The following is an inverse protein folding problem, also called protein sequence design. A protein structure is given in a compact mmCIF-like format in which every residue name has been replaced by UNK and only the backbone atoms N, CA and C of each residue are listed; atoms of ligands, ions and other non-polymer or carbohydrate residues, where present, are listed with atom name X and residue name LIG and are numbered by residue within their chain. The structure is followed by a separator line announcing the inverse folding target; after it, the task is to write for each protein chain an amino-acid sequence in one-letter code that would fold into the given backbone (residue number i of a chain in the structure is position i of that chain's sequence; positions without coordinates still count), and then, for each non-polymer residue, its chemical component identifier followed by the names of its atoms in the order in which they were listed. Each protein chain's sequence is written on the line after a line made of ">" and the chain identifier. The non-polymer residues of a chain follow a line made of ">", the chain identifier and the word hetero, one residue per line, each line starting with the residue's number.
data_IF_016197607902
#
_entry.id   IF_016197607902
#
_cell.length_a   1.000
_cell.length_b   1.000
_cell.length_c   1.000
_cell.angle_alpha   90.00
_cell.angle_beta   90.00
_cell.angle_gamma   90.00
#
_symmetry.space_group_name_H-M   'P 1'
#
loop_
_entity.id
_entity.type
_entity.pdbx_description
1 polymer ?
#
# COMPACT_ATOMS: atom_id res chain seq x y z
N UNK A 1 64.10 -13.07 12.01
CA UNK A 1 62.92 -13.39 12.78
C UNK A 1 61.97 -12.51 11.82
N UNK A 2 60.43 -13.48 11.90
CA UNK A 2 59.35 -12.91 10.46
C UNK A 2 58.75 -11.76 11.40
N UNK A 3 57.92 -11.12 10.70
CA UNK A 3 57.10 -10.06 11.07
C UNK A 3 55.76 -10.68 11.67
N UNK A 4 55.10 -9.95 12.83
CA UNK A 4 54.12 -9.99 13.15
C UNK A 4 53.07 -9.04 12.22
N UNK A 5 51.98 -9.23 11.50
CA UNK A 5 51.52 -8.55 11.41
C UNK A 5 50.43 -8.02 12.64
N UNK A 6 49.77 -6.99 12.36
CA UNK A 6 48.59 -6.92 13.04
C UNK A 6 47.64 -5.44 12.63
N UNK A 7 46.64 -5.81 11.13
CA UNK A 7 46.64 -4.74 10.00
C UNK A 7 44.52 -4.92 10.79
N UNK A 8 44.89 -3.78 11.74
CA UNK A 8 43.06 -3.24 12.50
C UNK A 8 42.45 -2.43 11.45
N UNK A 9 41.79 -3.25 10.30
CA UNK A 9 40.92 -2.85 9.29
C UNK A 9 39.67 -3.46 9.26
N UNK A 10 38.51 -2.99 10.55
CA UNK A 10 37.22 -3.84 9.91
C UNK A 10 36.28 -2.14 10.15
N UNK A 11 35.62 -1.72 8.75
CA UNK A 11 34.69 -1.78 8.45
C UNK A 11 33.65 -0.50 9.94
N UNK A 12 33.94 0.90 9.60
CA UNK A 12 32.71 1.56 9.77
C UNK A 12 32.08 1.03 8.34
N UNK A 13 31.11 -0.08 8.17
CA UNK A 13 30.07 0.06 7.27
C UNK A 13 29.10 0.94 7.90
N UNK A 14 28.78 1.82 7.10
CA UNK A 14 27.75 2.33 7.37
C UNK A 14 26.68 2.08 8.30
N UNK A 15 26.33 2.28 9.48
CA UNK A 15 24.76 1.95 10.10
C UNK A 15 24.10 3.32 9.45
N UNK A 16 23.64 3.00 8.37
CA UNK A 16 22.01 3.13 7.80
C UNK A 16 21.05 2.76 8.82
N UNK A 17 20.63 3.80 9.91
CA UNK A 17 19.28 3.53 10.17
C UNK A 17 18.54 3.42 9.04
N UNK A 18 18.04 1.53 9.00
CA UNK A 18 16.60 1.60 8.46
C UNK A 18 15.36 2.16 8.88
N UNK A 19 15.39 3.14 9.26
CA UNK A 19 13.90 4.03 9.62
C UNK A 19 13.35 3.78 8.30
N UNK A 20 11.75 4.11 8.52
CA UNK A 20 10.58 3.71 7.70
C UNK A 20 11.41 4.90 6.30
N UNK A 21 11.72 4.60 5.39
CA UNK A 21 12.00 4.80 4.17
C UNK A 21 11.26 6.27 3.28
N UNK A 22 10.08 6.29 4.03
CA UNK A 22 9.37 7.24 3.95
C UNK A 22 8.04 7.15 4.40
N UNK A 23 7.45 8.13 5.44
CA UNK A 23 6.40 8.29 6.40
C UNK A 23 5.16 8.97 5.44
N UNK A 24 3.62 8.29 5.59
CA UNK A 24 2.91 8.60 4.53
C UNK A 24 1.67 8.96 6.00
N UNK A 25 0.76 10.24 4.65
CA UNK A 25 -0.47 10.01 5.35
C UNK A 25 -1.84 9.64 4.74
N UNK A 26 -2.67 9.00 5.15
CA UNK A 26 -3.90 8.86 4.67
C UNK A 26 -4.80 10.27 4.56
N UNK A 27 -5.52 10.58 3.30
CA UNK A 27 -6.37 11.71 3.07
C UNK A 27 -7.44 11.36 2.76
N UNK A 28 -8.32 11.23 4.07
CA UNK A 28 -9.56 10.17 4.04
C UNK A 28 -10.84 11.87 4.27
N UNK A 29 -11.33 11.80 3.15
CA UNK A 29 -12.19 12.75 2.72
C UNK A 29 -14.02 12.51 3.85
N UNK A 30 -14.15 11.39 4.51
CA UNK A 30 -15.28 11.50 5.02
C UNK A 30 -15.62 12.33 6.30
N UNK A 31 -15.71 13.97 5.86
CA UNK A 31 -15.71 15.13 6.76
C UNK A 31 -16.72 15.92 6.34
N UNK A 32 -17.61 16.99 6.96
CA UNK A 32 -17.92 18.42 6.24
C UNK A 32 -17.51 19.51 6.61
N UNK A 33 -15.95 19.45 7.09
CA UNK A 33 -15.79 20.85 7.89
C UNK A 33 -14.24 20.38 7.34
N UNK A 34 -13.98 19.76 6.61
CA UNK A 34 -12.16 19.64 5.71
C UNK A 34 -11.65 20.75 5.24
N UNK A 35 -10.68 21.42 5.14
CA UNK A 35 -9.82 22.03 4.21
C UNK A 35 -10.22 21.52 2.79
N UNK A 36 -9.98 22.81 2.09
CA UNK A 36 -9.69 22.55 0.51
C UNK A 36 -8.87 21.70 0.30
N UNK A 37 -8.97 20.79 -0.93
CA UNK A 37 -7.97 19.97 -1.23
C UNK A 37 -6.19 20.69 -1.59
N UNK A 38 -6.15 21.77 -1.93
CA UNK A 38 -4.97 22.90 -2.36
C UNK A 38 -4.60 22.96 -0.62
N UNK A 39 -5.37 23.24 0.30
CA UNK A 39 -4.87 23.91 1.96
C UNK A 39 -4.38 22.42 1.96
N UNK A 40 -5.27 21.07 2.36
CA UNK A 40 -4.90 19.69 2.44
C UNK A 40 -3.11 19.86 1.88
N UNK A 41 -2.59 19.80 0.36
CA UNK A 41 -1.40 19.43 -0.50
C UNK A 41 -0.59 20.56 0.43
N UNK A 42 -0.61 22.11 0.96
CA UNK A 42 -0.05 22.69 1.51
C UNK A 42 0.20 22.09 2.89
N UNK A 43 -0.49 21.69 3.60
CA UNK A 43 -0.77 21.13 4.64
C UNK A 43 0.67 19.69 4.61
N UNK A 44 0.30 18.69 3.66
CA UNK A 44 1.49 17.90 3.53
C UNK A 44 2.60 18.48 3.61
N UNK A 45 2.89 19.31 2.33
CA UNK A 45 4.34 19.89 2.21
C UNK A 45 5.11 20.78 3.41
N UNK A 46 4.00 21.88 4.15
CA UNK A 46 4.52 22.09 5.36
C UNK A 46 4.85 21.12 6.79
N UNK A 47 4.24 20.03 6.61
CA UNK A 47 4.91 19.07 7.64
C UNK A 47 6.33 17.96 7.14
N UNK A 48 6.28 18.34 5.93
CA UNK A 48 7.31 17.42 5.14
C UNK A 48 6.73 16.00 4.86
N UNK A 49 6.01 15.77 4.80
CA UNK A 49 4.87 14.49 4.31
C UNK A 49 5.34 14.49 3.05
N UNK A 50 5.82 13.64 2.76
CA UNK A 50 6.09 13.30 1.01
C UNK A 50 5.18 11.53 0.54
N UNK A 51 4.68 11.70 1.35
CA UNK A 51 3.50 10.14 0.70
C UNK A 51 2.14 10.53 1.32
N UNK A 52 1.27 9.97 0.52
CA UNK A 52 -0.33 10.71 0.73
C UNK A 52 -0.99 9.35 0.31
N UNK A 53 -1.72 9.05 0.84
CA UNK A 53 -2.79 7.85 0.54
C UNK A 53 -4.74 8.86 0.09
N UNK A 54 -5.11 8.42 -1.59
CA UNK A 54 -6.37 8.78 -1.34
C UNK A 54 -7.23 7.35 -1.43
N UNK A 55 -8.86 7.13 -1.18
CA UNK A 55 -9.52 6.26 -1.61
C UNK A 55 -9.61 5.50 -2.32
N UNK A 56 -10.22 6.54 -3.50
CA UNK A 56 -11.16 7.52 -4.58
C UNK A 56 -10.60 8.09 -5.57
N UNK A 57 -10.43 8.09 -6.82
CA UNK A 57 -9.64 9.25 -7.75
C UNK A 57 -10.84 10.19 -7.93
N UNK A 58 -10.46 11.18 -6.95
CA UNK A 58 -11.13 12.40 -6.26
C UNK A 58 -9.90 13.68 -7.29
N UNK A 59 -10.79 14.34 -8.23
CA UNK A 59 -9.98 14.69 -9.37
C UNK A 59 -9.96 16.39 -8.69
N UNK A 60 -10.51 16.69 -7.89
CA UNK A 60 -10.32 17.98 -7.18
C UNK A 60 -8.68 17.71 -6.40
N UNK A 61 -8.53 16.66 -5.41
CA UNK A 61 -6.95 15.95 -5.02
C UNK A 61 -6.60 15.81 -6.10
N UNK A 62 -6.13 15.25 -6.92
CA UNK A 62 -5.78 14.83 -8.22
C UNK A 62 -5.06 16.26 -9.04
N UNK A 63 -5.85 17.42 -9.19
CA UNK A 63 -5.40 18.72 -9.57
C UNK A 63 -4.64 19.44 -8.66
N UNK A 64 -5.13 19.14 -7.44
CA UNK A 64 -4.27 19.77 -6.22
C UNK A 64 -2.76 19.32 -6.13
N UNK A 65 -2.65 18.05 -6.77
CA UNK A 65 -1.49 17.46 -6.43
C UNK A 65 -0.37 17.46 -7.90
N UNK A 66 -0.64 17.97 -8.29
CA UNK A 66 0.13 18.32 -9.90
C UNK A 66 1.44 19.33 -9.88
N UNK A 67 2.53 18.42 -9.55
CA UNK A 67 3.68 18.76 -9.32
C UNK A 67 4.04 18.78 -7.93
N UNK A 68 3.31 18.87 -6.74
CA UNK A 68 3.19 19.01 -5.43
C UNK A 68 4.85 18.02 -5.13
N UNK A 69 5.52 17.13 -5.82
CA UNK A 69 6.07 16.21 -5.83
C UNK A 69 5.68 14.66 -4.23
N UNK A 70 4.87 14.71 -4.11
CA UNK A 70 3.92 13.96 -2.85
C UNK A 70 3.88 12.29 -3.86
N UNK A 71 3.80 11.72 -3.23
CA UNK A 71 3.90 10.44 -3.71
C UNK A 71 2.69 9.78 -3.57
N UNK A 72 1.89 9.24 -4.24
CA UNK A 72 0.40 9.11 -4.13
C UNK A 72 -0.14 7.18 -4.59
N UNK A 73 -0.51 6.62 -3.26
CA UNK A 73 -1.45 5.47 -3.75
C UNK A 73 -3.19 6.01 -3.48
N UNK A 74 -3.86 6.16 -5.01
CA UNK A 74 -4.95 5.83 -5.26
C UNK A 74 -5.68 4.58 -5.07
N UNK A 75 -6.86 4.76 -4.55
CA UNK A 75 -7.68 3.94 -4.43
C UNK A 75 -8.86 3.68 -5.45
N UNK A 76 -9.18 2.60 -5.99
CA UNK A 76 -10.44 1.97 -6.44
C UNK A 76 -11.14 1.10 -5.53
N UNK A 77 -12.29 2.15 -5.23
CA UNK A 77 -13.67 1.68 -4.70
C UNK A 77 -14.31 0.32 -4.68
N UNK A 78 -14.45 -0.40 -4.01
CA UNK A 78 -15.15 -1.82 -3.90
C UNK A 78 -16.49 -2.21 -4.96
N UNK A 79 -17.17 -0.99 -4.79
CA UNK A 79 -18.33 -1.09 -5.88
C UNK A 79 -18.24 -0.77 -7.35
N UNK A 80 -16.49 -0.03 -7.65
CA UNK A 80 -16.34 0.42 -9.02
C UNK A 80 -15.53 -1.20 -9.62
N UNK A 81 -15.54 -1.91 -8.47
CA UNK A 81 -14.29 -3.34 -9.06
C UNK A 81 -15.29 -4.35 -10.18
N UNK A 82 -16.26 -4.37 -10.22
CA UNK A 82 -17.37 -5.10 -11.11
C UNK A 82 -16.99 -4.70 -12.33
N UNK A 83 -17.06 -3.37 -12.43
CA UNK A 83 -17.30 -2.17 -13.92
C UNK A 83 -15.79 -2.57 -14.60
N UNK A 84 -14.27 -2.65 -13.89
CA UNK A 84 -13.10 -2.57 -14.36
C UNK A 84 -12.80 -4.50 -14.80
N UNK A 85 -13.56 -5.26 -14.56
CA UNK A 85 -13.56 -6.51 -15.01
C UNK A 85 -13.98 -6.36 -16.72
N UNK A 86 -14.17 -5.23 -17.28
CA UNK A 86 -14.43 -5.29 -18.72
C UNK A 86 -12.84 -4.25 -19.04
N UNK A 87 -11.71 -4.54 -19.99
CA UNK A 87 -10.80 -4.04 -20.27
C UNK A 87 -10.83 -2.88 -20.93
N UNK A 88 -12.14 -2.31 -21.61
CA UNK A 88 -11.81 -0.95 -22.03
C UNK A 88 -12.04 0.01 -20.73
N UNK A 89 -13.44 -0.26 -20.25
CA UNK A 89 -13.71 0.30 -18.57
C UNK A 89 -12.23 1.09 -18.01
N UNK A 90 -11.48 -0.54 -17.71
CA UNK A 90 -10.16 -0.10 -17.34
C UNK A 90 -9.19 0.60 -17.67
N UNK A 91 -8.79 0.58 -18.72
CA UNK A 91 -8.10 1.33 -19.85
C UNK A 91 -8.71 2.88 -19.78
N UNK A 92 -9.77 2.71 -19.76
CA UNK A 92 -10.41 4.43 -20.15
C UNK A 92 -10.29 4.83 -18.16
N UNK A 93 -10.56 3.97 -17.15
CA UNK A 93 -9.92 4.49 -15.83
C UNK A 93 -8.31 5.00 -15.73
N UNK A 94 -7.96 4.32 -16.14
CA UNK A 94 -6.20 4.74 -16.59
C UNK A 94 -6.07 6.39 -17.42
N UNK A 95 -6.67 5.98 -18.04
CA UNK A 95 -6.45 7.37 -19.06
C UNK A 95 -7.05 8.76 -18.40
N UNK A 96 -7.80 8.13 -17.37
CA UNK A 96 -8.70 9.77 -16.79
C UNK A 96 -8.24 9.75 -15.75
N UNK A 97 -7.90 8.90 -14.81
CA UNK A 97 -7.35 9.17 -13.39
C UNK A 97 -5.89 9.28 -13.24
N UNK A 98 -5.23 8.32 -14.06
CA UNK A 98 -3.67 8.36 -14.08
C UNK A 98 -2.67 9.42 -14.81
N UNK A 99 -3.36 9.16 -16.63
CA UNK A 99 -2.55 9.66 -18.15
C UNK A 99 -3.09 11.15 -17.65
N UNK A 100 -4.09 11.37 -17.89
CA UNK A 100 -5.02 12.98 -17.59
C UNK A 100 -4.25 13.33 -16.07
N UNK A 101 -3.68 13.12 -15.54
CA UNK A 101 -2.61 13.59 -14.80
C UNK A 101 -1.40 13.29 -14.12
N UNK A 102 -0.60 13.65 -15.48
CA UNK A 102 1.02 13.24 -15.24
C UNK A 102 1.95 13.91 -14.83
N UNK A 103 1.33 14.69 -14.17
CA UNK A 103 1.97 15.91 -13.02
C UNK A 103 2.07 14.88 -11.89
N UNK A 104 1.33 14.44 -11.63
CA UNK A 104 0.73 13.17 -10.27
C UNK A 104 2.04 12.13 -9.89
N UNK A 105 2.41 12.41 -9.06
CA UNK A 105 3.73 11.55 -8.75
C UNK A 105 2.58 10.03 -8.14
N UNK A 106 2.00 9.51 -8.82
CA UNK A 106 1.38 8.15 -8.42
C UNK A 106 2.43 7.00 -8.15
N UNK A 107 2.74 6.01 -7.08
CA UNK A 107 3.26 4.83 -7.18
C UNK A 107 2.69 3.38 -7.20
N UNK A 108 1.21 3.51 -6.55
CA UNK A 108 0.10 2.19 -6.18
C UNK A 108 -0.77 2.75 -6.59
N UNK A 109 -1.37 1.99 -7.18
CA UNK A 109 -3.11 1.42 -7.50
C UNK A 109 -3.27 0.40 -6.30
N UNK A 110 -4.46 0.55 -5.34
CA UNK A 110 -5.16 -0.08 -4.59
C UNK A 110 -6.35 -0.62 -5.23
N UNK A 111 -6.59 -1.64 -5.89
CA UNK A 111 -7.71 -2.53 -6.91
C UNK A 111 -8.40 -2.91 -5.48
N UNK A 112 -9.45 -1.91 -5.05
CA UNK A 112 -10.32 -2.34 -3.78
C UNK A 112 -9.87 -2.31 -2.21
N UNK A 113 -10.15 -2.19 -1.49
CA UNK A 113 -9.95 -1.71 0.32
C UNK A 113 -10.69 -2.77 0.91
N UNK A 114 -10.27 -3.55 1.74
CA UNK A 114 -10.71 -4.80 2.70
C UNK A 114 -11.48 -5.91 2.23
N UNK A 115 -11.73 -6.09 0.81
CA UNK A 115 -12.30 -6.87 0.61
C UNK A 115 -12.46 -8.19 0.88
N UNK A 116 -13.30 -9.20 1.25
CA UNK A 116 -12.71 -10.43 2.19
C UNK A 116 -13.96 -11.19 1.04
N UNK A 117 -13.31 -12.98 1.48
CA UNK A 117 -14.33 -13.95 0.47
C UNK A 117 -15.41 -14.08 0.16
N UNK A 118 -16.50 -13.81 1.58
CA UNK A 118 -17.66 -13.63 1.48
C UNK A 118 -18.58 -12.20 0.51
N UNK A 119 -17.81 -11.49 0.44
CA UNK A 119 -17.83 -10.10 -0.31
C UNK A 119 -18.60 -10.40 -1.93
N UNK A 120 -19.76 -9.58 -2.04
CA UNK A 120 -20.19 -9.83 -3.32
C UNK A 120 -18.93 -9.49 -4.63
N UNK A 121 -17.95 -8.38 -4.27
CA UNK A 121 -17.11 -7.99 -4.82
C UNK A 121 -15.87 -8.82 -5.27
N UNK A 122 -15.76 -9.81 -4.09
CA UNK A 122 -14.27 -10.62 -3.64
C UNK A 122 -14.25 -11.22 -5.21
N UNK A 123 -14.88 -11.76 -6.10
CA UNK A 123 -15.08 -12.09 -7.29
C UNK A 123 -14.47 -11.18 -8.47
N UNK A 124 -14.13 -10.35 -8.69
CA UNK A 124 -13.66 -9.22 -9.39
C UNK A 124 -12.89 -8.58 -9.00
N UNK A 125 -11.96 -8.40 -7.67
CA UNK A 125 -10.35 -8.28 -7.34
C UNK A 125 -9.76 -8.45 -8.32
N UNK A 126 -9.27 -9.40 -8.67
CA UNK A 126 -8.68 -10.26 -9.40
C UNK A 126 -8.41 -9.48 -11.05
N UNK A 127 -9.49 -9.79 -11.82
CA UNK A 127 -9.71 -9.50 -12.62
C UNK A 127 -9.57 -7.99 -13.37
N UNK A 128 -10.08 -7.14 -12.36
CA UNK A 128 -10.01 -5.53 -12.11
C UNK A 128 -8.67 -5.61 -11.89
N UNK A 129 -7.68 -6.25 -10.91
CA UNK A 129 -6.18 -6.06 -11.17
C UNK A 129 -5.08 -6.30 -11.92
N UNK A 130 -5.76 -7.43 -13.16
CA UNK A 130 -5.11 -7.89 -14.43
C UNK A 130 -5.49 -6.61 -15.34
N UNK A 131 -6.45 -6.43 -15.40
CA UNK A 131 -7.03 -5.01 -16.54
C UNK A 131 -6.38 -4.05 -16.36
N UNK A 132 -6.48 -3.26 -14.90
CA UNK A 132 -5.72 -2.19 -14.93
C UNK A 132 -4.42 -2.48 -14.72
N UNK A 133 -3.59 -3.36 -14.27
CA UNK A 133 -2.12 -3.76 -14.92
C UNK A 133 -1.65 -3.55 -16.10
N UNK A 134 -2.71 -4.34 -17.24
CA UNK A 134 -2.49 -4.40 -18.65
C UNK A 134 -2.56 -2.93 -19.04
N UNK A 135 -3.71 -2.32 -18.36
CA UNK A 135 -3.64 -0.80 -19.10
C UNK A 135 -2.64 -0.16 -18.55
N UNK A 136 -1.88 -0.07 -17.58
CA UNK A 136 -0.85 0.39 -16.79
C UNK A 136 0.60 -0.24 -17.94
N UNK A 137 0.75 -1.13 -18.10
CA UNK A 137 1.74 -1.48 -19.47
C UNK A 137 1.40 -0.98 -20.62
N UNK A 138 0.20 -1.07 -21.44
CA UNK A 138 0.08 -0.26 -22.34
C UNK A 138 0.23 1.24 -22.27
N UNK A 139 0.44 1.83 -21.33
CA UNK A 139 0.34 3.33 -21.41
C UNK A 139 2.38 3.58 -20.81
N UNK A 140 3.14 2.12 -21.25
CA UNK A 140 4.23 2.37 -20.48
C UNK A 140 4.81 2.63 -19.24
N UNK A 141 3.78 2.56 -17.72
CA UNK A 141 3.97 3.18 -16.87
C UNK A 141 4.28 2.12 -15.76
N UNK A 142 4.26 0.80 -15.93
CA UNK A 142 4.42 -0.54 -15.35
C UNK A 142 5.75 -0.78 -13.68
N UNK A 143 6.80 0.44 -14.84
CA UNK A 143 8.36 0.62 -13.94
C UNK A 143 7.94 2.18 -12.73
N UNK A 144 6.99 2.98 -13.15
CA UNK A 144 6.57 3.64 -12.19
C UNK A 144 5.53 3.52 -11.04
N UNK A 145 4.38 2.97 -11.47
CA UNK A 145 3.43 2.96 -10.88
C UNK A 145 2.73 1.32 -10.76
N UNK A 146 2.76 0.54 -9.50
CA UNK A 146 2.59 -1.07 -9.68
C UNK A 146 0.83 -1.14 -8.71
N UNK A 147 0.56 -2.12 -9.07
CA UNK A 147 -1.32 -2.40 -9.01
C UNK A 147 -0.94 -3.38 -7.52
N UNK A 148 -1.68 -3.27 -6.36
CA UNK A 148 -2.02 -4.23 -5.53
C UNK A 148 -3.81 -4.18 -4.93
N UNK A 149 -3.81 -4.80 -3.83
CA UNK A 149 -4.76 -4.54 -3.12
C UNK A 149 -4.83 -4.58 -1.67
N UNK A 150 -5.28 -3.79 -1.37
CA UNK A 150 -5.21 -3.53 0.42
C UNK A 150 -6.41 -4.31 1.19
N UNK A 151 -5.48 -5.17 2.21
CA UNK A 151 -6.11 -6.33 2.61
C UNK A 151 -5.95 -5.73 4.23
N UNK A 152 -6.60 -6.14 5.39
CA UNK A 152 -6.62 -6.39 6.31
C UNK A 152 -6.08 -7.19 7.26
N UNK A 153 -5.93 -7.94 8.86
CA UNK A 153 -5.46 -8.81 9.19
C UNK A 153 -6.33 -9.96 9.71
N UNK A 154 -7.71 -9.43 9.26
CA UNK A 154 -8.80 -10.69 9.65
C UNK A 154 -8.30 -11.90 8.77
N UNK A 155 -8.52 -11.37 7.58
CA UNK A 155 -7.73 -12.84 6.51
C UNK A 155 -6.67 -13.83 7.14
N UNK A 156 -5.77 -13.54 8.23
CA UNK A 156 -4.75 -14.39 8.92
C UNK A 156 -5.83 -15.26 9.60
N UNK A 157 -5.40 -16.44 9.64
CA UNK A 157 -6.50 -17.47 10.73
C UNK A 157 -5.67 -17.99 11.52
N UNK A 158 -3.93 -17.82 11.81
CA UNK A 158 -3.25 -17.77 12.38
C UNK A 158 -2.34 -16.90 12.66
N UNK A 159 -2.38 -15.94 13.42
CA UNK A 159 -1.38 -14.91 13.89
C UNK A 159 0.16 -14.67 15.03
N UNK A 160 -0.26 -15.81 16.05
CA UNK A 160 0.54 -16.33 17.04
C UNK A 160 1.13 -17.84 17.23
N UNK A 161 2.40 -17.67 17.71
CA UNK A 161 3.78 -17.03 17.39
C UNK A 161 3.61 -16.23 15.93
N UNK A 162 4.46 -15.40 15.69
CA UNK A 162 4.54 -14.86 13.86
C UNK A 162 4.74 -15.98 13.38
N UNK A 163 5.88 -16.54 13.49
CA UNK A 163 6.49 -17.32 12.76
C UNK A 163 5.50 -18.54 11.94
N UNK A 164 3.96 -18.42 13.36
CA UNK A 164 3.15 -19.86 12.76
C UNK A 164 2.16 -19.04 11.99
N UNK A 165 2.09 -17.83 11.31
CA UNK A 165 1.35 -16.79 10.42
C UNK A 165 0.97 -17.96 9.33
N UNK A 166 -0.82 -17.76 9.15
CA UNK A 166 -1.01 -18.75 8.03
C UNK A 166 -2.23 -17.67 7.62
N UNK A 167 -3.13 -17.48 6.67
CA UNK A 167 -4.05 -17.14 6.13
C UNK A 167 -4.76 -18.22 6.39
N UNK A 168 -6.47 -17.97 6.82
CA UNK A 168 -7.37 -18.42 7.29
C UNK A 168 -8.09 -19.23 5.93
N UNK A 169 -8.77 -20.52 6.26
CA UNK A 169 -9.25 -21.61 5.17
C UNK A 169 -10.43 -21.07 4.07
N UNK A 170 -10.61 -19.83 4.72
CA UNK A 170 -12.01 -19.45 3.63
C UNK A 170 -10.99 -18.02 2.54
N UNK A 171 -10.12 -17.41 3.35
CA UNK A 171 -9.41 -16.66 2.34
C UNK A 171 -8.58 -17.33 1.56
N UNK A 172 -8.10 -18.44 1.76
CA UNK A 172 -7.34 -19.12 0.96
C UNK A 172 -7.64 -19.06 -0.77
N UNK A 173 -8.69 -19.48 -1.07
CA UNK A 173 -8.98 -19.53 -2.34
C UNK A 173 -9.20 -18.34 -2.96
N UNK A 174 -9.27 -17.07 -2.60
CA UNK A 174 -9.33 -16.13 -2.57
C UNK A 174 -8.13 -15.00 -2.89
N UNK A 175 -7.25 -14.76 -1.98
CA UNK A 175 -5.99 -14.34 -1.85
C UNK A 175 -5.10 -15.17 -2.32
N UNK A 176 -4.95 -16.53 -2.92
CA UNK A 176 -3.88 -17.26 -3.39
C UNK A 176 -3.64 -16.96 -5.27
N UNK A 177 -4.56 -17.02 -5.71
CA UNK A 177 -4.57 -16.70 -6.81
C UNK A 177 -3.93 -14.72 -7.12
N UNK A 178 -4.31 -13.95 -6.25
CA UNK A 178 -3.80 -12.64 -6.06
C UNK A 178 -2.49 -12.72 -5.68
N UNK A 179 -2.22 -13.09 -4.91
CA UNK A 179 -0.48 -13.37 -4.42
C UNK A 179 0.19 -13.98 -6.06
N UNK A 180 -0.24 -15.15 -6.53
CA UNK A 180 0.54 -15.44 -7.33
C UNK A 180 0.21 -14.52 -8.81
N UNK A 181 -0.96 -13.40 -8.69
CA UNK A 181 -0.59 -12.02 -9.95
C UNK A 181 0.61 -11.48 -9.64
N UNK A 182 0.69 -10.96 -7.93
CA UNK A 182 1.70 -10.10 -7.92
C UNK A 182 3.16 -10.68 -7.57
N UNK A 183 3.16 -11.93 -7.54
CA UNK A 183 4.34 -12.36 -7.22
C UNK A 183 5.37 -12.39 -8.70
N UNK A 184 4.12 -12.93 -9.97
CA UNK A 184 4.34 -13.06 -11.32
C UNK A 184 4.37 -11.91 -11.99
N UNK A 185 4.38 -10.37 -11.31
CA UNK A 185 4.48 -9.40 -11.63
C UNK A 185 5.80 -8.56 -11.37
N UNK A 186 6.63 -9.37 -11.19
CA UNK A 186 8.11 -8.81 -10.24
C UNK A 186 7.88 -7.29 -9.21
N UNK A 187 7.20 -7.66 -8.38
CA UNK A 187 7.45 -6.51 -7.48
C UNK A 187 8.07 -7.08 -6.24
N UNK A 188 9.25 -6.25 -6.35
CA UNK A 188 10.06 -5.91 -5.02
C UNK A 188 10.21 -4.57 -4.76
N UNK A 189 10.81 -4.45 -3.55
CA UNK A 189 9.89 -4.89 -2.47
C UNK A 189 10.67 -4.83 -0.81
N UNK A 190 10.57 -3.60 -0.16
CA UNK A 190 10.85 -3.62 1.30
C UNK A 190 10.14 -2.89 2.55
N UNK A 191 9.58 -3.33 3.70
CA UNK A 191 9.34 -3.05 4.79
C UNK A 191 7.66 -2.59 5.31
N UNK A 192 7.31 -2.67 6.84
CA UNK A 192 7.92 -2.82 7.72
C UNK A 192 6.55 -2.94 8.96
N UNK A 193 6.08 -3.65 9.69
CA UNK A 193 6.10 -3.35 11.14
C UNK A 193 5.74 -4.73 12.11
N UNK A 194 6.47 -4.96 12.71
CA UNK A 194 7.17 -6.45 13.21
C UNK A 194 6.13 -7.54 13.71
N UNK A 195 4.99 -7.65 14.66
CA UNK A 195 4.44 -9.05 14.38
C UNK A 195 3.53 -9.49 13.88
N UNK A 196 2.48 -8.54 13.51
CA UNK A 196 1.52 -8.67 12.43
C UNK A 196 1.99 -8.81 10.77
N UNK A 197 3.39 -8.38 11.04
CA UNK A 197 3.49 -8.26 9.43
C UNK A 197 4.80 -9.56 9.15
N UNK A 198 5.21 -10.23 10.66
CA UNK A 198 6.08 -11.48 10.62
C UNK A 198 5.17 -12.07 10.03
N UNK A 199 4.07 -12.07 11.20
CA UNK A 199 2.21 -12.70 10.36
C UNK A 199 2.09 -13.35 9.17
N UNK A 200 2.08 -12.28 8.88
CA UNK A 200 1.56 -11.82 6.97
C UNK A 200 3.04 -11.83 5.75
N UNK A 201 4.02 -12.26 6.34
CA UNK A 201 5.78 -12.87 5.64
C UNK A 201 5.63 -14.26 5.86
N UNK A 202 4.60 -14.71 7.30
CA UNK A 202 5.08 -16.10 7.14
C UNK A 202 3.66 -16.79 6.51
N UNK A 203 2.41 -16.07 6.43
CA UNK A 203 1.55 -16.48 5.90
C UNK A 203 1.66 -16.10 4.05
N UNK A 204 2.35 -15.30 3.93
CA UNK A 204 2.91 -15.16 2.05
C UNK A 204 3.50 -16.21 2.00
N UNK A 205 4.98 -16.32 2.63
CA UNK A 205 6.01 -17.49 2.04
C UNK A 205 5.37 -18.79 2.18
N UNK A 206 4.31 -19.34 2.98
CA UNK A 206 3.47 -20.61 3.51
C UNK A 206 2.79 -20.67 1.98
N UNK A 207 2.20 -19.39 1.29
CA UNK A 207 1.49 -19.07 0.18
C UNK A 207 2.09 -19.11 -0.96
N UNK A 208 3.63 -19.59 -1.34
CA UNK A 208 4.54 -19.46 -2.16
C UNK A 208 5.16 -18.10 -2.73
N UNK A 209 4.84 -16.85 -1.71
CA UNK A 209 5.53 -15.87 -2.03
C UNK A 209 6.65 -14.99 -1.07
N UNK A 210 7.60 -15.54 -1.09
CA UNK A 210 8.98 -15.18 -0.84
C UNK A 210 9.22 -13.92 -0.39
N UNK A 211 8.83 -13.01 -1.26
CA UNK A 211 9.79 -12.22 -1.58
C UNK A 211 9.36 -10.91 -2.12
N UNK A 212 7.36 -10.73 -1.72
CA UNK A 212 6.21 -9.81 -2.13
C UNK A 212 6.86 -9.32 -0.50
N UNK A 213 7.26 -7.57 -0.71
CA UNK A 213 6.43 -6.95 0.29
C UNK A 213 5.79 -6.23 0.61
N UNK A 214 4.90 -6.27 1.53
CA UNK A 214 3.58 -5.47 2.09
C UNK A 214 3.85 -3.98 2.66
N UNK A 215 3.10 -3.46 1.77
CA UNK A 215 3.21 -1.61 1.78
C UNK A 215 2.04 -1.64 3.20
N UNK A 216 2.89 -1.21 4.60
CA UNK A 216 1.89 -0.42 5.46
C UNK A 216 0.81 0.28 5.02
N UNK A 217 -0.55 0.34 4.50
CA UNK A 217 -1.02 1.16 3.91
C UNK A 217 -2.21 2.28 4.38
N UNK A 218 -2.39 1.71 5.89
CA UNK A 218 -2.92 2.09 6.64
C UNK A 218 -2.65 1.79 8.27
N UNK A 219 -2.08 2.70 9.10
CA UNK A 219 -1.80 2.46 10.64
C UNK A 219 -2.03 3.47 11.20
N UNK A 220 -2.58 3.42 12.45
CA UNK A 220 -3.13 4.53 13.46
C UNK A 220 -3.74 4.16 15.05
N UNK A 221 -3.61 5.10 16.09
CA UNK A 221 -4.27 5.00 17.10
C UNK A 221 -5.29 6.34 17.33
N UNK A 222 -6.93 6.12 17.77
CA UNK A 222 -7.65 6.55 17.82
C UNK A 222 -7.41 7.62 18.69
N UNK A 223 -7.62 8.88 19.08
CA UNK A 223 -7.54 9.76 20.42
C UNK A 223 -8.52 9.87 21.30
N UNK A 224 -9.85 9.39 20.52
CA UNK A 224 -11.45 9.28 21.38
C UNK A 224 -11.85 8.70 20.74
N UNK A 225 -13.30 7.77 21.83
CA UNK A 225 -14.49 7.14 21.03
C UNK A 225 -14.43 6.00 21.85
N UNK A 226 -12.88 5.45 23.07
CA UNK A 226 -13.28 4.45 23.51
C UNK A 226 -12.13 4.58 24.75
N UNK A 227 -12.42 4.05 26.14
CA UNK A 227 -11.59 3.91 27.18
C UNK A 227 -9.93 4.11 26.92
N UNK A 228 -9.83 3.44 25.62
CA UNK A 228 -8.21 3.26 25.77
C UNK A 228 -7.71 4.53 24.57
N UNK A 229 -8.73 5.47 23.46
CA UNK A 229 -8.61 6.21 22.73
C UNK A 229 -8.55 7.53 23.67
N UNK A 230 -7.26 7.63 23.68
CA UNK A 230 -6.66 9.01 24.36
C UNK A 230 -5.51 9.93 23.19
N UNK A 231 -5.65 11.38 23.72
CA UNK A 231 -4.90 12.35 22.88
C UNK A 231 -3.43 11.76 23.65
N UNK A 232 -2.93 11.24 24.67
CA UNK A 232 -1.62 10.81 25.04
C UNK A 232 -1.00 9.30 24.32
N UNK A 233 -2.25 8.53 24.19
CA UNK A 233 -2.35 7.04 23.56
C UNK A 233 -1.77 7.34 22.02
N UNK A 234 -2.27 8.21 21.43
CA UNK A 234 -2.58 8.41 19.97
C UNK A 234 -0.80 9.19 19.88
N UNK A 235 -0.53 10.25 20.92
CA UNK A 235 1.12 10.64 20.83
C UNK A 235 2.05 10.15 21.25
N UNK A 236 1.46 8.96 21.76
CA UNK A 236 2.70 8.20 21.60
C UNK A 236 3.11 6.76 20.49
N UNK A 237 2.19 6.31 19.86
CA UNK A 237 2.32 5.70 18.60
C UNK A 237 2.44 6.06 17.22
N UNK A 238 2.06 8.05 17.41
CA UNK A 238 2.83 8.44 15.98
C UNK A 238 4.05 9.00 16.13
#
# INVERSE_FOLDING_TARGET
>A
MAPMLLLIGFLIAGLELTGARSVGVCSGKNGNNLPTDGEVVDLYKSNGIGSMRIYDPDQTTLNALKGSNIELIIGILNNNLQALTDATAATNWVQNNIRNYSDVKFKYIAVGNEVHPGDAEAQFVLTAMQNIHNAIVAANLQNQIKVSTAIDTTLLGNSYPPSAGSFNAAANSYISPIINFLVNGSLQYQNLFDALLDSLYSALEKAGAPNLQTVVSESGCPSEGDSAATVVNAGTYY
#
